data_IF_075479990630
#
_entry.id   IF_075479990630
#
_cell.length_a   1.000
_cell.length_b   1.000
_cell.length_c   1.000
_cell.angle_alpha   90.00
_cell.angle_beta   90.00
_cell.angle_gamma   90.00
#
_symmetry.space_group_name_H-M   'P 1'
#
loop_
_entity.id
_entity.type
_entity.pdbx_description
1 polymer ?
#
# COMPACT_ATOMS: atom_id res chain seq x y z
N UNK A 1 -6.32 -20.36 -1.60
CA UNK A 1 -6.38 -20.27 -3.29
C UNK A 1 -4.61 -18.98 -3.16
N UNK A 2 -3.77 -19.84 -3.86
CA UNK A 2 -2.80 -18.48 -3.96
C UNK A 2 -2.61 -18.15 -5.86
N UNK A 3 -2.65 -17.12 -5.60
CA UNK A 3 -3.23 -16.19 -7.01
C UNK A 3 -4.09 -15.48 -6.96
N UNK A 4 -4.65 -14.44 -7.43
CA UNK A 4 -6.30 -14.37 -7.27
C UNK A 4 -6.59 -12.37 -7.22
N UNK A 5 -7.13 -11.78 -7.70
CA UNK A 5 -7.87 -10.43 -7.71
C UNK A 5 -9.03 -10.53 -7.08
N UNK A 6 -9.83 -9.66 -6.51
CA UNK A 6 -10.92 -10.27 -5.66
C UNK A 6 -11.57 -8.70 -5.78
N UNK A 7 -12.79 -8.21 -5.61
CA UNK A 7 -13.77 -7.35 -5.17
C UNK A 7 -14.75 -8.31 -4.25
N UNK A 8 -14.99 -6.64 -3.33
CA UNK A 8 -15.42 -7.36 -1.81
C UNK A 8 -16.45 -6.46 -2.15
N UNK A 9 -18.13 -6.48 -2.35
CA UNK A 9 -19.19 -6.14 -2.20
C UNK A 9 -19.90 -7.05 -0.89
N UNK A 10 -21.03 -6.22 -0.41
CA UNK A 10 -22.04 -6.58 0.54
C UNK A 10 -21.65 -7.80 1.50
N UNK A 11 -19.79 -7.91 1.98
CA UNK A 11 -19.47 -8.89 2.60
C UNK A 11 -19.18 -10.29 1.65
N UNK A 12 -18.85 -10.19 0.74
CA UNK A 12 -18.45 -11.12 0.18
C UNK A 12 -17.70 -10.92 -1.30
N UNK A 13 -16.62 -11.55 -1.14
CA UNK A 13 -15.61 -11.32 -2.06
C UNK A 13 -15.87 -12.29 -3.17
N UNK A 14 -15.79 -11.66 -4.46
CA UNK A 14 -16.02 -12.28 -6.12
C UNK A 14 -14.67 -12.09 -6.75
N UNK A 15 -14.09 -13.09 -7.39
CA UNK A 15 -13.10 -13.25 -8.01
C UNK A 15 -13.34 -12.48 -9.64
N UNK A 16 -12.13 -11.77 -9.62
CA UNK A 16 -12.11 -10.75 -10.97
C UNK A 16 -10.45 -11.25 -11.80
N UNK A 17 -11.00 -11.18 -12.62
CA UNK A 17 -9.89 -11.08 -13.77
C UNK A 17 -8.29 -10.12 -14.06
N UNK A 18 -9.10 -8.65 -13.19
CA UNK A 18 -8.58 -7.16 -13.41
C UNK A 18 -9.19 -6.61 -12.61
N UNK A 19 -8.45 -5.53 -11.05
CA UNK A 19 -8.75 -4.55 -10.45
C UNK A 19 -9.32 -3.07 -11.32
N UNK A 20 -8.40 -3.16 -12.60
CA UNK A 20 -8.67 -1.87 -13.09
C UNK A 20 -9.51 -1.41 -13.50
N UNK A 21 -11.07 -2.02 -13.91
CA UNK A 21 -12.16 -1.64 -14.32
C UNK A 21 -12.87 -0.75 -12.84
N UNK A 22 -12.81 -1.66 -11.93
CA UNK A 22 -13.17 -1.00 -10.71
C UNK A 22 -12.82 0.17 -10.22
N UNK A 23 -11.17 0.35 -10.05
CA UNK A 23 -10.67 1.35 -9.75
C UNK A 23 -11.32 2.72 -9.45
N UNK A 24 -11.91 3.82 -10.39
CA UNK A 24 -12.39 4.47 -10.74
C UNK A 24 -14.02 4.87 -10.01
N UNK A 25 -14.70 3.41 -9.03
CA UNK A 25 -16.37 3.15 -9.06
C UNK A 25 -16.39 4.03 -8.19
N UNK A 26 -15.59 5.05 -6.88
CA UNK A 26 -15.91 5.90 -6.25
C UNK A 26 -16.28 7.26 -6.67
N UNK A 27 -15.44 7.57 -7.69
CA UNK A 27 -16.45 8.87 -8.78
C UNK A 27 -17.95 8.20 -8.81
N UNK A 28 -18.22 7.18 -9.39
CA UNK A 28 -19.34 7.15 -10.07
C UNK A 28 -20.44 6.91 -8.68
N UNK A 29 -20.09 6.71 -7.74
CA UNK A 29 -20.52 6.40 -6.40
C UNK A 29 -20.68 7.66 -5.41
N UNK A 30 -20.08 8.94 -5.84
CA UNK A 30 -19.69 9.64 -5.05
C UNK A 30 -19.12 10.00 -3.94
N UNK A 31 -18.36 8.74 -4.02
CA UNK A 31 -17.17 8.24 -2.34
C UNK A 31 -16.05 9.14 -2.53
N UNK A 32 -15.86 10.37 -2.46
CA UNK A 32 -14.45 11.02 -2.36
C UNK A 32 -14.06 11.47 -1.19
N UNK A 33 -12.82 11.88 -1.22
CA UNK A 33 -12.09 12.21 0.64
C UNK A 33 -13.19 13.44 1.00
N UNK A 34 -13.30 13.21 1.99
CA UNK A 34 -13.96 13.81 2.65
C UNK A 34 -13.20 14.84 3.80
N UNK A 35 -13.18 15.85 3.42
CA UNK A 35 -12.45 16.99 4.69
C UNK A 35 -13.15 17.46 6.17
N UNK A 36 -14.55 16.90 6.27
CA UNK A 36 -15.36 17.17 7.61
C UNK A 36 -14.93 15.79 8.41
N UNK A 37 -14.00 14.55 8.00
CA UNK A 37 -13.47 13.70 8.87
C UNK A 37 -12.05 13.94 9.34
N UNK A 38 -11.32 14.77 8.99
CA UNK A 38 -9.89 15.02 9.17
C UNK A 38 -10.00 16.36 10.58
N UNK A 39 -9.01 15.92 11.25
CA UNK A 39 -8.39 17.27 11.34
C UNK A 39 -7.99 18.41 10.53
N UNK A 40 -7.99 19.67 11.11
CA UNK A 40 -8.19 21.00 10.40
C UNK A 40 -6.43 20.83 9.75
N UNK A 41 -5.75 20.07 10.29
CA UNK A 41 -4.11 20.16 10.02
C UNK A 41 -4.36 19.28 8.93
N UNK A 42 -4.53 18.26 9.29
CA UNK A 42 -4.34 17.27 7.76
C UNK A 42 -5.03 17.84 6.67
N UNK A 43 -6.10 18.50 6.83
CA UNK A 43 -7.21 18.74 5.99
C UNK A 43 -6.44 19.98 4.88
N UNK A 44 -6.07 20.66 5.82
CA UNK A 44 -5.12 21.61 5.25
C UNK A 44 -3.51 21.13 4.40
N UNK A 45 -3.18 20.04 4.70
CA UNK A 45 -1.59 18.84 3.66
C UNK A 45 -2.68 18.07 3.18
N UNK A 46 -3.75 17.52 3.43
CA UNK A 46 -4.07 16.36 2.39
C UNK A 46 -4.50 16.80 0.89
N UNK A 47 -3.83 16.37 0.16
CA UNK A 47 -3.67 16.85 -1.41
C UNK A 47 -5.03 16.02 -2.46
N UNK A 48 -5.28 14.91 -1.69
CA UNK A 48 -6.35 14.21 -2.12
C UNK A 48 -8.11 14.55 -2.11
N UNK A 49 -8.31 15.88 -1.55
CA UNK A 49 -9.74 16.80 -0.85
C UNK A 49 -10.12 16.61 -2.56
N UNK A 50 -11.30 15.73 -2.75
CA UNK A 50 -12.20 16.20 -4.00
C UNK A 50 -11.99 15.13 -4.70
N UNK A 51 -10.62 13.84 -4.58
CA UNK A 51 -10.57 13.02 -5.29
C UNK A 51 -11.38 11.33 -4.98
N UNK A 52 -11.90 11.06 -5.74
CA UNK A 52 -12.52 9.71 -5.61
C UNK A 52 -11.91 8.68 -4.55
N UNK A 53 -12.25 8.09 -3.64
CA UNK A 53 -11.55 7.05 -2.82
C UNK A 53 -12.13 5.48 -2.92
N UNK A 54 -10.80 4.81 -3.16
CA UNK A 54 -11.63 3.38 -2.93
C UNK A 54 -10.43 2.34 -2.10
N UNK A 55 -10.98 1.75 -1.04
CA UNK A 55 -10.01 0.80 -0.33
C UNK A 55 -9.71 -0.15 -0.73
N UNK A 56 -8.28 -0.73 -0.95
CA UNK A 56 -7.64 -2.04 -1.11
C UNK A 56 -6.85 -2.56 -0.12
N UNK A 57 -7.03 -4.07 -0.03
CA UNK A 57 -5.09 -4.82 0.71
C UNK A 57 -5.10 -5.54 -0.17
N UNK A 58 -3.30 -5.84 0.03
CA UNK A 58 -2.56 -7.13 -0.89
C UNK A 58 -1.79 -7.68 -0.01
N UNK A 59 -1.78 -9.20 -0.04
CA UNK A 59 -1.07 -9.92 0.19
C UNK A 59 0.26 -10.36 -0.61
N UNK A 60 1.60 -9.59 -1.07
CA UNK A 60 2.30 -10.19 -1.76
C UNK A 60 3.07 -11.63 -1.69
N UNK A 61 2.96 -12.35 -1.21
CA UNK A 61 3.75 -13.66 -0.85
C UNK A 61 2.55 -14.51 -1.25
N UNK A 62 1.23 -14.41 -0.85
CA UNK A 62 0.24 -15.32 -1.91
C UNK A 62 -0.50 -14.72 -3.19
N UNK A 63 0.22 -13.57 -3.73
CA UNK A 63 -0.34 -12.53 -4.89
C UNK A 63 -1.56 -12.52 -4.41
N UNK A 64 -2.47 -12.07 -3.52
CA UNK A 64 -3.77 -11.97 -3.74
C UNK A 64 -4.14 -10.06 -3.64
N UNK A 65 -4.69 -9.93 -4.04
CA UNK A 65 -5.79 -8.70 -3.96
C UNK A 65 -6.60 -8.56 -3.54
N UNK A 66 -7.69 -7.49 -2.67
CA UNK A 66 -9.16 -7.25 -2.52
C UNK A 66 -9.50 -5.98 -2.64
N UNK A 67 -10.19 -5.81 -3.73
CA UNK A 67 -10.94 -4.30 -3.51
C UNK A 67 -12.10 -3.99 -3.48
N UNK A 68 -12.21 -3.24 -2.32
CA UNK A 68 -13.89 -2.92 -1.83
C UNK A 68 -14.73 -2.02 -2.78
N UNK A 69 -15.61 -2.59 -3.15
CA UNK A 69 -16.79 -1.98 -3.98
C UNK A 69 -17.69 -0.59 -3.62
N UNK A 70 -17.98 0.31 -3.85
CA UNK A 70 -18.98 1.22 -3.09
C UNK A 70 -19.64 0.83 -2.00
N UNK A 71 -20.83 0.22 -2.13
CA UNK A 71 -21.68 -0.38 -0.87
C UNK A 71 -20.47 -0.71 0.12
N UNK A 72 -19.57 -1.50 0.12
CA UNK A 72 -19.04 -1.73 1.28
C UNK A 72 -18.25 -0.39 1.76
N UNK A 73 -17.70 0.61 0.74
CA UNK A 73 -16.54 1.57 1.33
C UNK A 73 -17.14 2.41 2.28
N UNK A 74 -18.31 2.54 2.92
CA UNK A 74 -19.38 3.40 3.51
C UNK A 74 -18.91 3.40 5.04
N UNK A 75 -18.66 1.54 5.60
CA UNK A 75 -18.14 1.67 6.88
C UNK A 75 -16.81 0.71 6.45
N UNK A 76 -16.26 0.30 5.59
CA UNK A 76 -15.65 -0.86 5.57
C UNK A 76 -13.89 -0.53 6.18
N UNK A 77 -13.57 -1.21 7.51
CA UNK A 77 -12.64 -1.19 7.80
C UNK A 77 -11.22 -2.54 6.56
N UNK A 78 -10.47 -2.18 6.83
CA UNK A 78 -9.65 -2.74 5.55
C UNK A 78 -9.46 -4.43 6.11
N UNK A 79 -9.63 -4.46 7.28
CA UNK A 79 -9.75 -5.79 7.79
C UNK A 79 -11.15 -6.43 7.49
N UNK A 80 -11.92 -5.92 7.32
CA UNK A 80 -13.53 -6.56 6.60
C UNK A 80 -13.36 -7.73 5.33
N UNK A 81 -12.16 -6.89 3.89
CA UNK A 81 -12.15 -7.25 3.32
C UNK A 81 -11.26 -8.34 3.07
N UNK A 82 -10.27 -8.90 4.18
CA UNK A 82 -9.29 -10.45 4.28
C UNK A 82 -9.90 -10.87 5.93
N UNK A 83 -11.28 -10.65 6.17
CA UNK A 83 -12.16 -11.29 7.06
C UNK A 83 -12.41 -13.30 6.74
N UNK A 84 -12.00 -13.93 7.25
CA UNK A 84 -11.72 -15.76 6.63
C UNK A 84 -10.65 -15.43 5.96
N UNK A 85 -9.72 -15.32 5.64
CA UNK A 85 -8.82 -15.48 5.21
C UNK A 85 -7.85 -16.22 6.55
N UNK A 86 -7.52 -17.39 6.13
CA UNK A 86 -6.39 -18.00 7.00
C UNK A 86 -4.97 -17.43 7.51
N UNK A 87 -4.55 -17.27 8.53
CA UNK A 87 -3.85 -16.40 9.35
C UNK A 87 -4.25 -15.09 9.07
N UNK A 88 -5.04 -14.70 9.52
CA UNK A 88 -5.77 -13.54 9.60
C UNK A 88 -6.55 -13.11 10.97
N UNK A 89 -6.49 -12.28 11.90
CA UNK A 89 -7.24 -12.12 13.01
C UNK A 89 -8.25 -11.47 12.87
N UNK A 90 -9.66 -11.52 13.75
CA UNK A 90 -11.00 -10.97 13.50
C UNK A 90 -11.10 -9.77 13.16
N UNK A 91 -12.11 -8.88 12.37
CA UNK A 91 -12.09 -7.66 11.94
C UNK A 91 -11.50 -6.61 12.90
N UNK A 92 -11.95 -6.37 14.17
CA UNK A 92 -11.16 -4.98 15.05
C UNK A 92 -9.95 -5.62 15.93
N UNK A 93 -10.12 -6.74 15.82
CA UNK A 93 -8.66 -7.76 16.49
C UNK A 93 -7.53 -7.08 15.39
N UNK A 94 -7.94 -6.84 14.66
CA UNK A 94 -6.37 -6.36 13.68
C UNK A 94 -6.14 -5.57 14.05
N UNK A 95 -6.41 -4.37 14.70
CA UNK A 95 -6.23 -3.39 15.11
C UNK A 95 -5.79 -3.42 16.26
N UNK A 96 -5.91 -4.28 17.68
CA UNK A 96 -5.37 -4.18 18.63
C UNK A 96 -3.83 -4.19 18.71
N UNK A 97 -3.35 -3.34 19.41
CA UNK A 97 -1.99 -3.80 20.06
C UNK A 97 -0.96 -4.80 20.15
N UNK A 98 -2.31 -6.05 20.46
CA UNK A 98 -1.81 -7.41 20.85
C UNK A 98 -2.38 -8.51 19.75
N UNK A 99 -2.65 -7.94 18.56
CA UNK A 99 -3.00 -8.59 18.00
C UNK A 99 -1.95 -10.38 17.80
N UNK A 100 -2.50 -11.44 17.31
CA UNK A 100 -1.98 -12.23 17.48
C UNK A 100 -1.38 -12.92 15.60
N UNK A 101 -2.25 -12.28 14.93
CA UNK A 101 -2.34 -12.78 13.45
C UNK A 101 -2.26 -11.37 12.93
N UNK A 102 -3.26 -10.63 13.34
CA UNK A 102 -3.87 -9.21 12.61
C UNK A 102 -3.71 -9.35 11.48
N UNK A 103 -3.14 -8.12 10.22
CA UNK A 103 -3.35 -8.60 8.73
C UNK A 103 -2.82 -9.62 8.17
N UNK A 104 -2.07 -10.76 8.87
CA UNK A 104 -1.88 -12.07 8.07
C UNK A 104 -0.95 -11.60 6.78
N UNK A 105 -0.41 -10.66 6.68
CA UNK A 105 0.91 -10.22 5.78
C UNK A 105 0.25 -9.38 4.83
N UNK A 106 -1.11 -9.23 4.93
CA UNK A 106 -2.06 -8.70 3.72
C UNK A 106 -1.75 -6.65 4.19
N UNK A 107 -1.40 -6.05 2.96
CA UNK A 107 -0.78 -4.78 3.23
C UNK A 107 -2.19 -3.64 2.78
N UNK A 108 -2.54 -2.79 3.60
CA UNK A 108 -3.58 -1.71 3.16
C UNK A 108 -3.17 -1.10 2.43
N UNK A 109 -3.85 -0.37 1.11
CA UNK A 109 -3.98 0.68 0.26
C UNK A 109 -4.81 1.08 0.33
N UNK A 110 -4.57 2.54 -0.52
CA UNK A 110 -5.78 3.32 -0.93
C UNK A 110 -5.75 3.97 -2.48
N UNK A 111 -6.76 4.06 -3.16
CA UNK A 111 -6.66 4.44 -4.81
C UNK A 111 -7.26 5.81 -4.88
N UNK A 112 -6.86 6.81 -5.03
CA UNK A 112 -7.40 8.06 -5.30
C UNK A 112 -7.19 8.39 -6.83
N UNK A 113 -8.91 8.29 -7.36
CA UNK A 113 -9.11 8.73 -8.42
C UNK A 113 -9.40 10.35 -8.84
N UNK A 114 -8.76 10.90 -9.55
CA UNK A 114 -8.99 12.04 -10.01
C UNK A 114 -10.03 12.58 -10.73
N UNK A 115 -10.68 13.34 -10.75
CA UNK A 115 -12.19 13.43 -11.11
C UNK A 115 -12.01 14.19 -12.13
N UNK A 116 -10.70 14.94 -12.79
CA UNK A 116 -10.65 15.49 -13.70
C UNK A 116 -9.80 14.29 -14.87
N UNK A 117 -9.27 13.29 -14.50
CA UNK A 117 -8.26 12.34 -15.02
C UNK A 117 -7.03 13.23 -15.95
N UNK A 118 -6.47 13.87 -14.73
CA UNK A 118 -5.05 14.69 -15.04
C UNK A 118 -4.28 13.29 -14.44
N UNK A 119 -4.57 12.69 -12.94
CA UNK A 119 -3.57 11.72 -12.22
C UNK A 119 -4.36 10.86 -11.33
N UNK A 120 -4.17 9.65 -11.53
CA UNK A 120 -4.67 8.71 -10.18
C UNK A 120 -3.16 8.50 -9.19
N UNK A 121 -3.97 8.42 -8.19
CA UNK A 121 -2.55 8.04 -7.17
C UNK A 121 -2.81 6.78 -6.71
N UNK A 122 -1.89 6.12 -6.00
CA UNK A 122 -2.19 4.43 -5.27
C UNK A 122 -1.33 4.66 -4.27
N UNK A 123 -1.92 4.64 -2.89
CA UNK A 123 -1.13 5.38 -1.59
C UNK A 123 -1.28 4.12 -1.02
N UNK A 124 -0.13 3.69 -0.59
CA UNK A 124 0.20 2.71 0.77
C UNK A 124 0.65 2.66 1.79
N UNK A 125 -0.06 2.18 2.54
CA UNK A 125 -0.10 2.39 4.12
C UNK A 125 1.27 1.97 4.46
N UNK A 126 2.20 3.02 5.03
CA UNK A 126 3.51 2.48 5.01
C UNK A 126 4.11 2.96 6.67
N UNK A 127 4.91 2.32 7.44
CA UNK A 127 5.45 2.76 8.76
C UNK A 127 6.72 2.01 9.19
N UNK A 128 8.18 2.52 8.85
CA UNK A 128 9.24 1.74 9.67
C UNK A 128 8.87 1.41 10.81
N UNK A 129 8.51 1.91 11.96
CA UNK A 129 8.30 1.48 13.08
C UNK A 129 6.83 0.66 13.40
N UNK A 130 5.95 0.28 12.63
CA UNK A 130 5.37 -0.94 13.09
C UNK A 130 6.10 -2.48 12.36
N UNK A 131 4.66 -3.30 12.88
CA UNK A 131 5.32 -4.40 12.65
C UNK A 131 4.05 -4.92 11.07
N UNK A 132 4.54 -5.42 10.42
CA UNK A 132 4.27 -6.20 9.39
C UNK A 132 2.98 -6.59 9.48
N UNK A 133 2.36 -7.18 10.36
CA UNK A 133 1.11 -8.19 10.98
C UNK A 133 -0.07 -6.92 11.15
N UNK A 134 0.41 -5.63 11.10
CA UNK A 134 -0.47 -4.18 10.99
C UNK A 134 -1.23 -3.68 10.35
N UNK A 135 -1.13 -4.42 8.82
CA UNK A 135 -1.32 -4.03 8.16
C UNK A 135 -0.79 -3.09 7.04
N UNK A 136 0.61 -2.80 7.48
CA UNK A 136 1.26 -1.70 6.88
C UNK A 136 2.87 -2.42 6.05
N UNK A 137 3.19 -1.74 4.75
CA UNK A 137 4.17 -2.08 4.37
C UNK A 137 5.42 -1.36 5.71
N UNK A 138 6.27 -2.50 5.82
CA UNK A 138 7.55 -1.59 6.75
C UNK A 138 9.10 -2.03 6.13
N UNK A 139 8.91 -1.79 4.63
CA UNK A 139 9.69 -1.27 3.93
C UNK A 139 9.79 -1.00 2.62
N UNK A 140 10.73 -0.37 2.16
CA UNK A 140 10.60 0.32 0.82
C UNK A 140 10.11 -1.36 -0.55
N UNK A 141 10.76 -2.32 0.00
CA UNK A 141 10.77 -3.64 -0.59
C UNK A 141 10.11 -3.92 -0.37
N UNK A 142 8.81 -3.92 0.82
CA UNK A 142 8.04 -4.57 0.91
C UNK A 142 6.90 -3.97 0.05
N UNK A 143 6.93 -2.41 0.41
CA UNK A 143 6.01 -1.77 -0.73
C UNK A 143 5.80 -2.09 -2.49
N UNK A 144 7.71 -2.27 -2.80
CA UNK A 144 7.23 -3.15 -4.22
C UNK A 144 6.89 -4.31 -4.47
N UNK A 145 7.33 -5.32 -3.57
CA UNK A 145 6.31 -6.36 -3.79
C UNK A 145 4.60 -6.15 -3.73
N UNK A 146 4.23 -5.32 -3.03
CA UNK A 146 2.82 -4.73 -3.19
C UNK A 146 2.45 -4.58 -4.47
N UNK A 147 2.81 -3.60 -4.71
CA UNK A 147 3.14 -2.91 -6.53
C UNK A 147 3.04 -3.92 -7.56
N UNK A 148 3.94 -4.47 -7.37
CA UNK A 148 4.26 -5.60 -8.51
C UNK A 148 2.84 -6.55 -8.17
N UNK A 149 2.41 -6.55 -7.37
CA UNK A 149 1.05 -7.67 -7.51
C UNK A 149 0.35 -7.20 -7.70
N UNK A 150 -0.02 -5.52 -7.40
CA UNK A 150 -1.00 -4.70 -7.66
C UNK A 150 -0.86 -4.59 -9.41
N UNK A 151 0.38 -4.58 -9.81
CA UNK A 151 0.11 -4.53 -11.60
C UNK A 151 -0.06 -5.37 -12.14
N UNK A 152 0.07 -7.11 -11.44
CA UNK A 152 -0.31 -7.85 -12.21
C UNK A 152 -1.86 -8.08 -12.25
N UNK A 153 -2.46 -7.78 -11.16
CA UNK A 153 -3.88 -7.88 -10.72
C UNK A 153 -4.79 -6.44 -11.66
N UNK A 154 -3.77 -5.41 -12.85
CA UNK A 154 -4.31 -4.81 -13.78
C UNK A 154 -4.30 -3.16 -12.85
N UNK A 155 -3.89 -2.55 -11.95
CA UNK A 155 -3.45 -1.45 -11.87
C UNK A 155 -2.98 -0.93 -12.80
N UNK A 156 -3.58 0.40 -12.97
CA UNK A 156 -2.65 0.86 -14.11
C UNK A 156 -1.12 1.28 -13.74
N UNK A 157 -0.27 0.88 -14.76
CA UNK A 157 1.33 1.41 -14.60
C UNK A 157 1.79 2.77 -14.15
N UNK A 158 1.22 3.62 -14.63
CA UNK A 158 1.48 4.81 -14.91
C UNK A 158 0.68 5.69 -13.69
N UNK A 159 0.23 5.23 -12.89
CA UNK A 159 -0.60 5.90 -11.66
C UNK A 159 0.70 6.22 -10.51
N UNK A 160 0.48 7.25 -10.05
CA UNK A 160 1.77 7.75 -8.84
C UNK A 160 1.47 7.04 -7.95
N UNK A 161 2.52 6.33 -7.64
CA UNK A 161 2.38 5.85 -6.20
C UNK A 161 3.41 6.38 -5.21
N UNK A 162 2.32 6.78 -3.90
CA UNK A 162 2.61 7.10 -2.86
C UNK A 162 2.88 6.00 -1.34
N UNK A 163 3.57 6.89 -0.23
CA UNK A 163 3.49 5.93 1.27
C UNK A 163 3.16 7.02 1.91
N UNK A 164 1.63 6.50 2.88
CA UNK A 164 0.79 6.80 3.59
C UNK A 164 1.50 6.79 4.81
N UNK A 165 0.90 7.84 5.94
CA UNK A 165 1.31 7.68 7.28
C UNK A 165 -0.13 7.41 7.83
N UNK A 166 -0.12 6.94 8.99
CA UNK A 166 -1.92 6.94 9.54
C UNK A 166 -2.74 8.67 9.22
N UNK A 167 -2.06 9.33 9.10
CA UNK A 167 -2.87 10.49 8.25
C UNK A 167 -3.00 10.66 7.25
N UNK A 168 -3.02 10.12 6.19
CA UNK A 168 -3.02 9.59 4.75
C UNK A 168 -2.44 10.59 3.69
N UNK A 169 -1.12 10.99 4.79
CA UNK A 169 -0.52 11.98 3.91
C UNK A 169 0.43 11.37 3.76
N UNK A 170 1.54 11.65 2.45
CA UNK A 170 3.55 11.65 2.31
C UNK A 170 3.90 11.95 3.32
N UNK A 171 4.52 11.16 4.06
CA UNK A 171 5.88 12.48 4.59
C UNK A 171 6.77 12.97 3.90
N UNK A 172 7.44 14.15 4.26
CA UNK A 172 8.54 14.55 3.54
C UNK A 172 9.40 14.25 2.92
N UNK A 173 9.79 13.59 3.77
CA UNK A 173 10.91 12.56 3.57
C UNK A 173 11.05 11.81 2.98
N UNK A 174 9.35 10.66 3.15
CA UNK A 174 9.08 9.34 2.08
C UNK A 174 9.37 10.07 0.75
N UNK A 175 8.79 11.35 0.22
CA UNK A 175 8.44 12.00 -0.48
C UNK A 175 9.96 12.41 -1.18
N UNK A 176 11.25 12.76 -0.55
CA UNK A 176 12.26 13.20 -0.94
C UNK A 176 12.99 11.70 -0.93
N UNK A 177 13.05 10.50 -0.36
CA UNK A 177 13.41 9.20 -1.05
C UNK A 177 13.53 9.21 -2.25
N UNK A 178 12.08 8.54 -2.47
CA UNK A 178 10.83 8.37 -3.41
C UNK A 178 11.90 9.18 -4.59
N UNK A 179 11.32 10.47 -4.89
CA UNK A 179 12.53 11.50 -6.10
C UNK A 179 13.76 11.22 -6.25
N UNK A 180 14.27 10.97 -5.21
CA UNK A 180 16.14 10.64 -5.48
C UNK A 180 15.81 9.36 -6.09
N UNK A 181 15.05 8.45 -5.55
CA UNK A 181 14.93 6.86 -6.16
C UNK A 181 14.24 6.97 -7.66
N UNK A 182 13.50 7.56 -8.34
CA UNK A 182 12.88 7.98 -9.04
C UNK A 182 11.69 6.70 -9.16
N UNK A 183 11.35 6.57 -7.79
CA UNK A 183 9.98 5.83 -7.77
C UNK A 183 9.22 6.69 -8.33
N UNK A 184 8.59 7.15 -9.32
CA UNK A 184 7.26 8.09 -8.95
C UNK A 184 6.01 7.22 -9.40
N UNK A 185 5.98 6.65 -10.34
CA UNK A 185 4.60 5.25 -10.44
C UNK A 185 4.45 3.79 -10.34
N UNK A 186 3.86 3.50 -10.39
CA UNK A 186 3.91 1.85 -9.88
C UNK A 186 5.02 0.98 -10.46
N UNK A 187 5.02 1.01 -11.89
CA UNK A 187 6.08 0.87 -13.10
C UNK A 187 7.15 0.65 -13.03
N UNK A 188 7.40 2.59 -12.63
CA UNK A 188 9.07 2.91 -12.08
C UNK A 188 9.31 1.49 -10.78
N UNK A 189 8.28 1.57 -9.69
CA UNK A 189 8.74 0.77 -8.68
C UNK A 189 8.94 -0.34 -8.91
N UNK A 190 8.10 -1.09 -9.98
CA UNK A 190 8.50 -2.52 -10.27
C UNK A 190 9.29 -2.75 -10.77
N UNK A 191 10.06 -1.66 -11.79
CA UNK A 191 11.38 -2.05 -12.24
C UNK A 191 12.40 -2.03 -11.75
N UNK A 192 13.04 -0.49 -10.86
CA UNK A 192 13.59 -0.11 -10.44
C UNK A 192 14.07 -1.31 -8.96
N UNK A 193 12.75 -0.91 -7.96
CA UNK A 193 12.91 -1.12 -7.07
C UNK A 193 13.91 -2.65 -6.48
N UNK A 194 14.19 -3.73 -7.56
CA UNK A 194 14.14 -5.03 -7.62
C UNK A 194 15.74 -5.06 -7.91
N UNK A 195 16.04 -3.81 -8.83
CA UNK A 195 17.29 -4.00 -9.15
C UNK A 195 18.51 -3.09 -8.29
N UNK A 196 17.86 -1.82 -7.60
CA UNK A 196 18.48 -1.14 -6.31
C UNK A 196 18.47 -2.03 -5.88
N UNK A 197 17.38 -2.62 -4.93
CA UNK A 197 17.84 -3.46 -3.54
C UNK A 197 18.22 -4.74 -4.24
N UNK A 198 19.30 -4.85 -4.05
CA UNK A 198 19.96 -6.31 -4.00
C UNK A 198 20.68 -6.45 -2.69
N UNK A 199 21.16 -7.87 -2.85
CA UNK A 199 21.72 -8.08 -1.09
C UNK A 199 23.00 -7.28 -1.47
N UNK A 200 23.66 -7.59 -2.96
CA UNK A 200 25.19 -6.65 -3.04
C UNK A 200 24.79 -5.29 -3.29
N UNK A 201 23.87 -4.97 -3.17
CA UNK A 201 23.59 -3.40 -3.41
C UNK A 201 23.80 -2.51 -2.25
N UNK A 202 23.84 -0.86 -2.96
CA UNK A 202 24.58 0.21 -2.12
C UNK A 202 23.29 0.80 -1.14
N UNK A 203 21.98 0.45 -1.59
CA UNK A 203 20.61 0.52 -0.80
C UNK A 203 20.02 -0.28 0.27
N UNK A 204 19.69 0.38 0.75
CA UNK A 204 18.82 -0.53 2.29
C UNK A 204 17.28 -0.78 1.54
N UNK A 205 17.12 -2.08 1.32
CA UNK A 205 15.87 -2.35 1.06
C UNK A 205 14.88 -2.23 1.74
N UNK A 206 14.66 -1.72 3.41
CA UNK A 206 13.91 -1.16 3.91
C UNK A 206 13.41 0.10 4.02
N UNK A 207 14.57 0.82 4.38
CA UNK A 207 14.56 2.70 4.12
C UNK A 207 14.78 3.31 2.99
N UNK A 208 15.70 2.93 2.00
CA UNK A 208 15.82 3.13 0.60
C UNK A 208 17.23 4.16 0.84
N UNK A 209 17.71 4.20 1.99
CA UNK A 209 19.42 5.30 1.80
C UNK A 209 20.25 4.25 1.19
N UNK A 210 21.09 5.15 -0.08
CA UNK A 210 22.02 5.00 -0.04
C UNK A 210 22.94 5.00 1.19
N UNK A 211 24.18 3.41 1.21
CA UNK A 211 24.87 3.20 2.03
C UNK A 211 26.68 3.55 1.51
N UNK A 212 27.42 3.77 1.88
CA UNK A 212 28.62 4.29 1.79
C UNK A 212 29.60 2.68 1.23
N UNK A 213 28.62 1.31 1.16
CA UNK A 213 29.54 0.28 1.04
C UNK A 213 29.16 -1.14 -0.01
N UNK A 214 30.08 -1.32 -0.83
CA UNK A 214 29.40 -2.32 -1.41
C UNK A 214 28.64 -3.46 -1.15
N UNK A 215 28.56 -3.72 0.21
CA UNK A 215 28.05 -5.05 0.63
C UNK A 215 27.37 -4.38 2.06
N UNK A 216 26.11 -4.47 2.26
CA UNK A 216 25.41 -3.79 3.58
C UNK A 216 25.06 -4.94 4.44
N UNK A 217 25.78 -5.25 5.51
CA UNK A 217 26.07 -6.11 6.76
C UNK A 217 24.71 -5.36 7.39
N UNK A 218 24.37 -4.08 7.69
CA UNK A 218 24.02 -3.32 8.69
C UNK A 218 23.49 -2.00 7.77
N UNK A 219 22.48 -1.30 8.25
CA UNK A 219 22.16 0.14 7.75
C UNK A 219 22.42 0.99 9.03
N UNK A 220 23.28 2.15 9.52
CA UNK A 220 23.23 2.50 10.63
C UNK A 220 22.44 3.68 10.83
N UNK A 221 21.36 3.71 10.08
CA UNK A 221 20.18 4.68 9.76
C UNK A 221 19.09 4.45 10.45
N UNK A 222 18.38 3.17 9.87
CA UNK A 222 17.48 2.55 10.49
C UNK A 222 17.71 1.19 11.19
N UNK A 223 18.64 1.32 11.82
CA UNK A 223 19.56 -0.36 12.92
C UNK A 223 19.27 -1.51 11.72
N UNK A 224 18.47 -1.39 10.44
CA UNK A 224 18.67 -3.09 9.63
C UNK A 224 19.69 -3.81 9.71
N UNK A 225 19.56 -5.10 9.20
CA UNK A 225 20.40 -6.43 8.79
C UNK A 225 19.80 -6.32 6.72
N UNK A 226 20.00 -6.18 5.80
CA UNK A 226 19.60 -6.46 4.91
C UNK A 226 19.23 -7.93 4.61
N UNK A 227 20.22 -8.58 5.01
CA UNK A 227 20.12 -9.52 4.53
C UNK A 227 19.14 -10.44 5.03
N UNK A 228 17.96 -9.95 5.72
CA UNK A 228 16.76 -10.11 6.48
C UNK A 228 15.83 -10.19 6.14
N UNK A 229 15.70 -9.32 4.70
CA UNK A 229 14.58 -9.17 3.56
C UNK A 229 14.67 -9.86 2.21
N UNK A 230 15.67 -10.84 2.14
CA UNK A 230 15.94 -11.54 1.39
C UNK A 230 15.73 -12.81 1.66
N UNK A 231 15.58 -13.46 2.68
CA UNK A 231 14.75 -14.67 3.04
C UNK A 231 13.27 -14.73 2.95
#
# INVERSE_FOLDING_TARGET
MKNGAFVFEAGIRRPVISLGPYLRESLSSRHFMDVSLMTEKDATRCKWVGYGIIKGVTNPTESLSVLALSKSLVRGLHADLISGFENVDSGMECYSPNHKKGFGNFVRWVFFADPKKEKDFFGIDFSLSERPTAGVACSLISASRVIKTVLLHGVPPDTECVLLDPTMCEPEYLTSVRSTLGFNTLHHWAEKAERLFKPDGAYCPRCGLETRRKKISFCSRCGCKPELFWK
#
